data_IF_011269398653
#
_entry.id   IF_011269398653
#
_cell.length_a   1.000
_cell.length_b   1.000
_cell.length_c   1.000
_cell.angle_alpha   90.00
_cell.angle_beta   90.00
_cell.angle_gamma   90.00
#
_symmetry.space_group_name_H-M   'P 1'
#
loop_
_entity.id
_entity.type
_entity.pdbx_description
1 polymer ?
#
# COMPACT_ATOMS: atom_id res chain seq x y z
N UNK A 1 17.18 7.91 19.72
CA UNK A 1 16.59 6.63 19.60
C UNK A 1 15.34 6.39 19.95
N UNK A 2 14.25 6.90 19.93
CA UNK A 2 12.67 6.41 20.19
C UNK A 2 11.82 7.25 18.98
N UNK A 3 10.85 6.90 18.94
CA UNK A 3 9.70 7.11 18.04
C UNK A 3 9.45 6.37 16.89
N UNK A 4 9.56 5.44 16.22
CA UNK A 4 9.00 4.97 14.85
C UNK A 4 8.02 3.58 15.14
N UNK A 5 7.09 4.20 15.88
CA UNK A 5 5.80 3.27 16.69
C UNK A 5 4.37 3.69 15.96
N UNK A 6 4.39 3.76 14.62
CA UNK A 6 3.28 3.85 14.30
C UNK A 6 3.04 3.68 12.47
N UNK A 7 2.60 2.02 11.80
CA UNK A 7 1.94 2.19 11.19
C UNK A 7 2.86 1.77 9.51
N UNK A 8 3.37 0.38 9.76
CA UNK A 8 3.77 0.09 8.68
C UNK A 8 2.93 -0.06 7.83
N UNK A 9 2.57 0.59 6.43
CA UNK A 9 1.70 0.29 5.07
C UNK A 9 2.33 0.21 4.05
N UNK A 10 2.66 -0.99 3.26
CA UNK A 10 3.35 -0.95 1.86
C UNK A 10 2.42 -0.63 0.76
N UNK A 11 2.94 0.84 0.00
CA UNK A 11 2.40 1.90 -0.90
C UNK A 11 2.30 1.87 -1.87
N UNK A 12 2.05 1.24 -2.55
CA UNK A 12 1.31 1.30 -4.33
C UNK A 12 -0.20 0.05 -4.28
N UNK A 13 -1.20 0.56 -3.81
CA UNK A 13 -2.05 0.69 -3.83
C UNK A 13 -3.25 0.92 -4.74
N UNK A 14 -3.61 0.42 -5.31
CA UNK A 14 -4.89 0.92 -6.27
C UNK A 14 -6.38 1.20 -5.27
N UNK A 15 -6.87 2.32 -5.63
CA UNK A 15 -8.24 2.33 -4.82
C UNK A 15 -9.22 0.79 -5.10
N UNK A 16 -10.30 0.76 -3.87
CA UNK A 16 -10.78 -0.17 -4.31
C UNK A 16 -11.53 -0.15 -5.48
N UNK A 17 -11.61 0.77 -6.41
CA UNK A 17 -13.16 0.80 -7.28
C UNK A 17 -11.79 1.11 -8.30
N UNK A 18 -10.45 0.75 -8.62
CA UNK A 18 -9.71 1.04 -9.94
C UNK A 18 -9.69 0.17 -10.60
N UNK A 19 -9.87 1.30 -12.23
CA UNK A 19 -10.31 0.72 -13.25
C UNK A 19 -11.76 0.31 -13.19
N UNK A 20 -12.71 0.20 -12.49
CA UNK A 20 -14.50 0.26 -12.32
C UNK A 20 -15.41 1.03 -13.30
N UNK A 21 -15.40 0.33 -14.02
CA UNK A 21 -16.88 0.97 -15.24
C UNK A 21 -18.11 1.15 -13.96
N UNK A 22 -18.39 0.60 -13.46
CA UNK A 22 -19.54 0.06 -12.76
C UNK A 22 -20.12 0.90 -11.55
N UNK A 23 -18.68 1.26 -10.82
CA UNK A 23 -18.75 1.71 -9.69
C UNK A 23 -18.90 0.48 -7.91
N UNK A 24 -18.72 -0.78 -8.94
CA UNK A 24 -18.34 -2.30 -7.90
C UNK A 24 -16.80 -2.05 -7.47
N UNK A 25 -16.44 -2.23 -6.64
CA UNK A 25 -15.28 -3.28 -6.22
C UNK A 25 -14.36 -3.72 -7.41
N UNK A 26 -13.13 -3.36 -7.54
CA UNK A 26 -12.76 -4.71 -8.34
C UNK A 26 -10.98 -5.42 -7.03
N UNK A 27 -11.14 -4.42 -6.29
CA UNK A 27 -10.00 -5.12 -5.43
C UNK A 27 -10.76 -5.57 -4.01
N UNK A 28 -10.77 -6.65 -3.52
CA UNK A 28 -11.47 -6.64 -2.27
C UNK A 28 -10.41 -7.27 -1.34
N UNK A 29 -9.72 -6.75 0.19
CA UNK A 29 -8.40 -7.26 0.54
C UNK A 29 -8.66 -8.50 1.19
N UNK A 30 -8.43 -9.44 1.71
CA UNK A 30 -8.78 -10.90 2.39
C UNK A 30 -7.61 -11.01 2.99
N UNK A 31 -8.10 -10.91 4.86
CA UNK A 31 -9.58 -11.73 5.10
C UNK A 31 -10.68 -10.71 5.41
N UNK A 32 -9.95 -9.41 5.92
CA UNK A 32 -10.86 -8.18 6.11
C UNK A 32 -10.97 -6.71 4.65
N UNK A 33 -12.58 -7.48 4.37
CA UNK A 33 -12.32 -6.60 3.26
C UNK A 33 -13.03 -5.02 3.70
N UNK A 34 -12.57 -4.69 4.79
CA UNK A 34 -12.85 -2.88 5.49
C UNK A 34 -11.08 -2.63 5.42
N UNK A 35 -9.98 -3.24 5.30
CA UNK A 35 -8.86 -3.08 4.79
C UNK A 35 -8.85 -1.63 4.21
N UNK A 36 -8.58 -0.53 4.62
CA UNK A 36 -8.52 0.63 3.94
C UNK A 36 -7.10 0.61 3.00
N UNK A 37 -7.09 0.65 1.62
CA UNK A 37 -5.88 0.43 -0.14
C UNK A 37 -6.02 1.32 -0.66
N UNK A 38 -5.14 2.23 -1.26
CA UNK A 38 -5.27 3.00 -2.51
C UNK A 38 -4.97 4.24 -1.63
N UNK A 39 -4.78 4.84 -0.41
CA UNK A 39 -4.39 5.81 0.68
C UNK A 39 -3.02 6.32 0.27
N UNK A 40 -1.99 5.92 -0.36
CA UNK A 40 -0.48 6.03 -0.10
C UNK A 40 -0.41 7.52 -0.72
N UNK A 41 0.00 8.07 0.22
CA UNK A 41 1.07 9.37 0.12
C UNK A 41 2.57 9.19 0.18
N UNK A 42 3.25 8.26 0.83
CA UNK A 42 4.67 8.48 0.45
C UNK A 42 5.08 6.63 0.65
N UNK A 43 6.20 6.35 0.27
CA UNK A 43 6.60 5.32 0.29
C UNK A 43 7.03 4.51 1.55
N UNK A 44 6.63 3.08 1.89
CA UNK A 44 6.69 2.40 2.79
C UNK A 44 8.51 1.68 3.23
N UNK A 45 8.68 1.80 4.08
CA UNK A 45 10.04 1.34 4.44
C UNK A 45 10.18 -0.53 3.66
N UNK A 46 8.98 -1.00 3.18
CA UNK A 46 9.73 -2.41 2.40
C UNK A 46 9.49 -1.91 0.94
N UNK A 47 9.20 -1.04 0.36
CA UNK A 47 9.25 -0.38 -0.90
C UNK A 47 10.21 -0.07 -0.49
N UNK A 48 11.01 0.99 0.09
CA UNK A 48 12.28 1.59 0.01
C UNK A 48 13.27 0.54 0.15
N UNK A 49 13.50 -0.19 0.87
CA UNK A 49 14.01 -1.74 0.98
C UNK A 49 14.49 -2.30 -0.20
N UNK A 50 12.78 -2.41 -0.73
CA UNK A 50 13.17 -3.29 -2.29
C UNK A 50 14.07 -2.16 -3.06
N UNK A 51 13.61 -1.36 -3.27
CA UNK A 51 14.72 -0.33 -4.30
C UNK A 51 15.99 -0.24 -3.91
N UNK A 52 16.27 0.44 -3.05
CA UNK A 52 18.01 0.03 -2.70
C UNK A 52 18.43 -1.15 -2.86
N UNK A 53 17.86 -2.23 -2.33
CA UNK A 53 18.33 -3.59 -3.06
C UNK A 53 18.58 -3.42 -4.87
N UNK A 54 17.83 -3.20 -5.35
CA UNK A 54 17.88 -3.34 -6.77
C UNK A 54 19.24 -2.08 -7.49
N UNK A 55 19.08 -1.02 -6.80
CA UNK A 55 19.30 0.11 -7.29
C UNK A 55 20.60 0.45 -6.91
N UNK A 56 20.99 0.42 -5.68
CA UNK A 56 21.69 0.74 -4.37
C UNK A 56 22.93 0.08 -3.95
N UNK A 57 22.70 -1.87 -4.44
CA UNK A 57 23.58 -3.01 -3.90
C UNK A 57 24.84 -2.71 -4.87
#
# INVERSE_FOLDING_TARGET
MSSVLLHCRSHKRFSGYAFSKNKKPTILPIPDNNVPIGLATEMSCNDILRVKRLYCG
#
